data_IF_727355181559
#
_entry.id   IF_727355181559
#
_cell.length_a   1.000
_cell.length_b   1.000
_cell.length_c   1.000
_cell.angle_alpha   90.00
_cell.angle_beta   90.00
_cell.angle_gamma   90.00
#
_symmetry.space_group_name_H-M   'P 1'
#
loop_
_entity.id
_entity.type
_entity.pdbx_description
1 polymer ?
#
# COMPACT_ATOMS: atom_id res chain seq x y z
N UNK A 1 -5.13 -56.06 3.35
CA UNK A 1 -6.03 -55.09 3.81
C UNK A 1 -5.42 -53.55 4.14
N UNK A 2 -4.17 -54.15 3.67
CA UNK A 2 -2.95 -52.40 3.88
C UNK A 2 -3.06 -51.87 2.48
N UNK A 3 -3.18 -52.07 1.09
CA UNK A 3 -2.83 -51.50 -0.06
C UNK A 3 -3.15 -50.06 -0.48
N UNK A 4 -4.61 -50.23 -0.03
CA UNK A 4 -5.24 -48.75 0.11
C UNK A 4 -4.78 -47.81 0.84
N UNK A 5 -4.19 -47.87 1.88
CA UNK A 5 -4.00 -46.77 2.55
C UNK A 5 -2.49 -46.77 1.97
N UNK A 6 -1.03 -47.63 1.52
CA UNK A 6 -0.45 -47.13 1.12
C UNK A 6 -0.54 -46.53 -0.45
N UNK A 7 -1.45 -46.73 -1.12
CA UNK A 7 -1.67 -45.66 -2.14
C UNK A 7 -2.13 -44.71 -2.27
N UNK A 8 -3.19 -44.33 -0.90
CA UNK A 8 -3.34 -42.85 -0.41
C UNK A 8 -1.68 -42.24 -0.06
N UNK A 9 -1.48 -42.81 0.77
CA UNK A 9 0.22 -42.35 1.12
C UNK A 9 0.98 -42.18 0.38
N UNK A 10 1.11 -42.52 -0.52
CA UNK A 10 2.19 -42.66 -2.01
C UNK A 10 1.74 -41.42 -2.79
N UNK A 11 0.27 -41.44 -2.61
CA UNK A 11 -0.73 -40.35 -3.63
C UNK A 11 -0.13 -38.81 -2.56
N UNK A 12 -0.39 -38.38 -1.25
CA UNK A 12 -0.35 -37.54 -0.40
C UNK A 12 1.01 -37.01 -0.58
N UNK A 13 2.01 -37.60 -0.77
CA UNK A 13 3.00 -37.75 -0.74
C UNK A 13 3.66 -37.20 -1.51
N UNK A 14 3.25 -37.72 -3.68
CA UNK A 14 3.24 -37.05 -4.44
C UNK A 14 2.62 -35.31 -4.56
N UNK A 15 1.63 -35.37 -3.85
CA UNK A 15 1.23 -34.25 -3.82
C UNK A 15 1.81 -33.11 -3.01
N UNK A 16 2.51 -33.44 -2.18
CA UNK A 16 3.24 -32.40 -0.85
C UNK A 16 4.31 -32.59 -1.66
N UNK A 17 4.98 -33.51 -2.54
CA UNK A 17 6.53 -32.57 -3.21
C UNK A 17 6.19 -32.18 -4.28
N UNK A 18 5.11 -32.40 -5.55
CA UNK A 18 4.59 -31.50 -6.37
C UNK A 18 4.57 -30.06 -5.97
N UNK A 19 3.65 -29.60 -4.63
CA UNK A 19 3.46 -28.17 -4.18
C UNK A 19 5.01 -27.81 -4.10
N UNK A 20 5.43 -28.48 -2.99
CA UNK A 20 7.12 -27.81 -2.97
C UNK A 20 7.98 -27.35 -3.96
N UNK A 21 7.43 -28.38 -4.92
CA UNK A 21 8.60 -27.77 -6.51
C UNK A 21 8.31 -27.03 -7.21
N UNK A 22 6.79 -26.71 -7.19
CA UNK A 22 6.35 -25.55 -8.12
C UNK A 22 6.28 -24.29 -7.07
N UNK A 23 6.40 -24.10 -5.88
CA UNK A 23 5.95 -22.80 -5.37
C UNK A 23 7.07 -21.94 -5.70
N UNK A 24 8.09 -22.85 -5.16
CA UNK A 24 9.36 -21.52 -5.45
C UNK A 24 9.40 -21.05 -6.93
N UNK A 25 9.36 -21.31 -7.49
CA UNK A 25 8.93 -21.39 -9.34
C UNK A 25 8.35 -20.25 -9.67
N UNK A 26 7.04 -20.44 -9.19
CA UNK A 26 6.28 -19.52 -9.07
C UNK A 26 6.18 -17.74 -8.40
N UNK A 27 6.90 -17.79 -7.39
CA UNK A 27 7.74 -16.62 -6.64
C UNK A 27 8.62 -16.02 -7.27
N UNK A 28 9.25 -17.17 -7.55
CA UNK A 28 10.95 -16.34 -8.63
C UNK A 28 10.15 -15.66 -10.05
N UNK A 29 8.88 -16.01 -10.81
CA UNK A 29 8.32 -15.70 -11.72
C UNK A 29 7.73 -14.24 -11.09
N UNK A 30 6.94 -14.49 -9.66
CA UNK A 30 6.11 -13.23 -9.76
C UNK A 30 7.02 -11.88 -9.34
N UNK A 31 8.31 -12.28 -8.54
CA UNK A 31 9.40 -11.31 -8.00
C UNK A 31 9.98 -10.92 -9.51
N UNK A 32 10.09 -11.31 -10.70
CA UNK A 32 11.01 -11.02 -11.78
C UNK A 32 9.64 -10.06 -12.48
N UNK A 33 8.52 -10.42 -12.60
CA UNK A 33 7.36 -9.57 -13.38
C UNK A 33 7.06 -8.22 -12.68
N UNK A 34 7.59 -8.49 -11.03
CA UNK A 34 7.37 -7.13 -10.10
C UNK A 34 8.66 -6.50 -10.52
N UNK A 35 9.55 -6.44 -10.25
CA UNK A 35 10.63 -6.03 -11.04
C UNK A 35 10.48 -5.57 -12.10
N UNK A 36 10.07 -6.10 -13.34
CA UNK A 36 9.90 -5.36 -14.28
C UNK A 36 9.07 -4.14 -14.46
N UNK A 37 7.87 -4.57 -13.48
CA UNK A 37 6.71 -3.21 -13.44
C UNK A 37 7.93 -2.21 -12.40
N UNK A 38 8.51 -2.17 -11.24
CA UNK A 38 9.23 -1.06 -11.01
C UNK A 38 10.30 -0.28 -11.76
N UNK A 39 11.27 -1.14 -12.69
CA UNK A 39 11.92 -0.44 -14.31
C UNK A 39 11.09 -0.11 -15.01
N UNK A 40 9.92 -0.34 -15.48
CA UNK A 40 9.17 0.27 -15.77
C UNK A 40 8.51 1.61 -14.88
N UNK A 41 8.02 2.16 -13.75
CA UNK A 41 7.74 2.54 -13.03
C UNK A 41 9.23 3.86 -13.55
N UNK A 42 10.43 3.71 -13.01
CA UNK A 42 11.48 4.13 -13.47
C UNK A 42 11.67 5.18 -14.17
N UNK A 43 11.46 4.47 -15.68
CA UNK A 43 11.48 4.93 -17.12
C UNK A 43 10.34 5.81 -16.87
N UNK A 44 8.88 5.98 -16.31
CA UNK A 44 7.98 6.83 -16.41
C UNK A 44 6.93 6.28 -17.38
N UNK A 45 7.25 4.38 -17.34
CA UNK A 45 5.89 3.87 -18.35
C UNK A 45 5.06 3.75 -17.82
N UNK A 46 3.93 4.29 -17.38
CA UNK A 46 2.59 4.17 -16.15
C UNK A 46 1.89 3.10 -16.88
N UNK A 47 1.79 3.12 -18.51
CA UNK A 47 1.10 1.81 -19.22
C UNK A 47 1.61 0.52 -18.97
N UNK A 48 3.42 0.02 -19.23
CA UNK A 48 3.46 -1.22 -18.78
C UNK A 48 4.11 -1.71 -17.48
N UNK A 49 3.56 -0.56 -16.98
CA UNK A 49 4.44 -0.44 -14.80
C UNK A 49 2.87 -1.28 -14.49
N UNK A 50 1.16 -0.80 -15.03
CA UNK A 50 0.00 -1.03 -14.90
C UNK A 50 0.01 -2.50 -15.35
N UNK A 51 0.09 -2.75 -16.65
CA UNK A 51 0.36 -4.40 -17.03
C UNK A 51 0.94 -5.35 -16.27
N UNK A 52 2.28 -5.35 -15.90
CA UNK A 52 3.16 -5.94 -14.97
C UNK A 52 2.59 -6.31 -13.50
N UNK A 53 1.87 -4.54 -13.15
CA UNK A 53 1.34 -5.11 -11.84
C UNK A 53 0.02 -5.91 -11.39
N UNK A 54 -0.98 -5.57 -13.05
CA UNK A 54 -1.67 -6.46 -13.05
C UNK A 54 -1.45 -7.72 -12.96
N UNK A 55 -0.33 -8.30 -13.66
CA UNK A 55 0.10 -9.93 -14.22
C UNK A 55 0.57 -10.73 -12.62
N UNK A 56 1.35 -9.46 -11.58
CA UNK A 56 1.47 -9.93 -10.86
C UNK A 56 0.74 -10.29 -9.66
N UNK A 57 -0.08 -9.60 -9.10
CA UNK A 57 -1.43 -9.66 -8.60
C UNK A 57 -2.27 -10.37 -9.03
N UNK A 58 -2.53 -10.81 -10.02
CA UNK A 58 -3.02 -12.28 -10.22
C UNK A 58 -1.91 -13.63 -10.00
N UNK A 59 -0.91 -13.25 -10.07
CA UNK A 59 -0.34 -14.93 -9.71
C UNK A 59 -0.16 -15.07 -8.67
N UNK A 60 0.06 -13.57 -7.74
CA UNK A 60 0.15 -13.53 -6.10
C UNK A 60 -0.78 -12.65 -5.60
N UNK A 61 -2.10 -12.91 -5.01
CA UNK A 61 -3.17 -12.17 -4.58
C UNK A 61 -2.61 -11.22 -3.63
N UNK A 62 -2.11 -11.88 -2.56
CA UNK A 62 -1.55 -11.27 -1.56
C UNK A 62 -0.10 -9.93 -1.45
N UNK A 63 0.37 -9.78 -2.50
CA UNK A 63 1.37 -9.01 -3.24
C UNK A 63 0.99 -7.76 -3.08
N UNK A 64 0.91 -7.00 -1.80
CA UNK A 64 0.58 -6.07 -1.02
C UNK A 64 0.92 -4.57 -1.90
N UNK A 65 2.38 -4.82 -2.23
CA UNK A 65 3.32 -3.51 -2.54
C UNK A 65 2.77 -3.63 -4.03
N UNK A 66 2.58 -4.92 -5.19
CA UNK A 66 2.19 -4.76 -6.64
C UNK A 66 0.87 -3.64 -6.24
N UNK A 67 -0.54 -4.25 -5.31
CA UNK A 67 -1.48 -3.40 -5.35
C UNK A 67 -1.61 -1.79 -4.87
N UNK A 68 -0.34 -1.74 -3.85
CA UNK A 68 -0.06 -0.46 -3.66
C UNK A 68 0.23 0.78 -4.84
N UNK A 69 1.21 0.29 -5.63
CA UNK A 69 1.41 0.84 -6.68
C UNK A 69 0.69 0.71 -7.63
N UNK A 70 -0.48 -0.04 -8.16
CA UNK A 70 -1.10 -0.23 -9.30
C UNK A 70 -1.78 0.93 -8.50
N UNK A 71 -2.51 1.21 -7.53
CA UNK A 71 -3.45 2.46 -6.69
C UNK A 71 -2.92 3.58 -7.11
N UNK A 72 -1.35 4.02 -6.61
CA UNK A 72 -0.84 5.18 -6.80
C UNK A 72 -0.88 5.84 -8.50
N UNK A 73 -0.62 4.65 -8.95
CA UNK A 73 -0.20 4.86 -10.59
C UNK A 73 -1.99 5.26 -11.31
N UNK A 74 -2.86 4.92 -10.58
CA UNK A 74 -4.37 5.04 -10.98
C UNK A 74 -4.63 6.30 -10.60
N UNK A 75 -4.13 6.80 -9.60
CA UNK A 75 -4.11 8.10 -8.56
C UNK A 75 -3.77 9.54 -9.91
N UNK A 76 -2.31 8.72 -9.98
CA UNK A 76 -1.66 9.66 -10.48
C UNK A 76 -2.64 9.86 -12.34
N UNK A 77 -2.71 8.96 -12.74
CA UNK A 77 -3.08 9.04 -14.03
C UNK A 77 -4.62 9.99 -13.93
N UNK A 78 -5.58 10.43 -13.01
CA UNK A 78 -6.28 10.64 -12.71
C UNK A 78 -7.58 9.82 -12.17
N UNK A 79 -7.42 9.03 -12.17
CA UNK A 79 -8.18 7.73 -11.95
C UNK A 79 -8.57 7.31 -10.40
N UNK A 80 -8.53 8.50 -9.53
CA UNK A 80 -8.65 8.46 -8.28
C UNK A 80 -9.55 7.51 -7.30
N UNK A 81 -10.46 6.98 -8.27
CA UNK A 81 -11.79 6.56 -7.86
C UNK A 81 -11.67 4.83 -7.87
N UNK A 82 -10.88 4.48 -8.60
CA UNK A 82 -10.36 3.11 -8.92
C UNK A 82 -9.15 3.15 -7.83
N UNK A 83 -7.95 3.91 -7.78
CA UNK A 83 -7.28 3.90 -6.59
C UNK A 83 -7.74 4.15 -4.95
N UNK A 84 -9.22 4.51 -4.88
CA UNK A 84 -9.54 4.51 -3.64
C UNK A 84 -10.11 2.64 -3.92
N UNK A 85 -10.43 2.42 -4.55
CA UNK A 85 -11.13 0.70 -4.21
C UNK A 85 -10.08 0.33 -4.08
N UNK A 86 -9.05 0.15 -4.54
CA UNK A 86 -8.09 -0.51 -4.43
C UNK A 86 -7.31 -0.59 -3.27
N UNK A 87 -6.73 0.77 -2.68
CA UNK A 87 -6.29 0.73 -1.59
C UNK A 87 -7.12 0.39 -0.47
N UNK A 88 -9.07 0.76 -0.58
CA UNK A 88 -9.87 0.47 0.58
C UNK A 88 -9.50 -0.99 0.67
N UNK A 89 -9.00 -2.00 -0.14
CA UNK A 89 -9.30 -3.20 -0.29
C UNK A 89 -8.10 -3.77 1.02
N UNK A 90 -6.66 -3.07 0.63
CA UNK A 90 -5.68 -3.79 1.76
C UNK A 90 -5.72 -3.42 3.21
N UNK A 91 -6.56 -2.05 3.41
CA UNK A 91 -6.99 -2.00 4.87
C UNK A 91 -7.41 -2.94 5.70
N UNK A 92 -8.58 -3.76 5.13
CA UNK A 92 -8.75 -5.23 5.84
C UNK A 92 -7.88 -6.64 5.79
N UNK A 93 -7.26 -6.29 5.31
CA UNK A 93 -5.62 -7.80 4.88
C UNK A 93 -4.91 -7.88 6.66
N UNK A 94 -5.27 -9.14 6.95
CA UNK A 94 -4.57 -9.01 8.67
C UNK A 94 -3.10 -9.07 8.41
N UNK A 95 -2.41 -9.16 9.77
CA UNK A 95 -0.92 -9.03 9.68
C UNK A 95 0.11 -7.81 8.71
N UNK A 96 -0.68 -7.22 8.21
CA UNK A 96 0.03 -5.64 7.89
C UNK A 96 1.13 -5.37 8.67
N UNK A 97 2.22 -5.06 8.03
CA UNK A 97 3.64 -4.02 9.06
C UNK A 97 2.60 -2.85 9.28
N UNK A 98 3.19 -1.89 10.15
CA UNK A 98 3.26 -0.42 10.19
C UNK A 98 3.66 0.40 9.31
N UNK A 99 4.57 0.14 8.65
CA UNK A 99 5.14 0.74 7.22
C UNK A 99 4.31 0.51 6.10
N UNK A 100 3.47 -0.52 5.99
CA UNK A 100 2.70 -0.49 4.75
C UNK A 100 1.11 0.05 5.43
N UNK A 101 1.01 0.00 6.52
CA UNK A 101 -0.17 0.87 7.18
C UNK A 101 -0.42 2.02 6.57
N UNK A 102 1.05 2.63 6.99
CA UNK A 102 1.19 3.91 7.02
C UNK A 102 1.50 4.53 5.44
N UNK A 103 1.43 3.65 4.36
CA UNK A 103 1.40 3.73 3.21
C UNK A 103 0.13 3.88 2.57
N UNK A 104 -0.87 2.66 3.07
CA UNK A 104 -2.16 2.57 2.72
C UNK A 104 -3.03 4.02 3.12
N UNK A 105 -2.96 4.27 4.27
CA UNK A 105 -3.67 5.47 4.62
C UNK A 105 -3.00 6.73 4.28
N UNK A 106 -1.69 6.68 4.13
CA UNK A 106 -1.21 7.92 3.22
C UNK A 106 -1.86 8.29 1.38
N UNK A 107 -2.02 7.02 0.95
CA UNK A 107 -2.46 6.99 -0.28
C UNK A 107 -3.81 7.18 -0.35
N UNK A 108 -4.35 6.56 0.51
CA UNK A 108 -6.08 6.54 0.56
C UNK A 108 -6.24 8.24 0.78
N UNK A 109 -5.54 9.06 1.84
CA UNK A 109 -5.40 10.34 2.07
C UNK A 109 -5.66 11.40 0.80
N UNK A 110 -4.47 11.06 0.01
CA UNK A 110 -4.12 11.98 -1.47
C UNK A 110 -5.21 11.28 -2.60
N UNK A 111 -5.79 10.09 -2.63
CA UNK A 111 -6.85 9.49 -3.26
C UNK A 111 -8.33 10.45 -3.18
N UNK A 112 -8.47 10.72 -1.67
CA UNK A 112 -9.82 11.62 -1.19
C UNK A 112 -9.46 12.64 -1.49
N UNK A 113 -8.68 13.36 -1.45
CA UNK A 113 -8.01 14.37 -1.51
C UNK A 113 -8.47 14.98 -3.34
N UNK A 114 -7.61 14.23 -3.73
CA UNK A 114 -8.17 14.64 -5.30
C UNK A 114 -9.44 14.32 -5.88
N UNK A 115 -10.36 13.26 -5.36
CA UNK A 115 -11.60 13.85 -5.47
C UNK A 115 -12.33 14.86 -4.68
N UNK A 116 -11.79 15.56 -4.04
CA UNK A 116 -12.79 16.53 -3.16
C UNK A 116 -13.09 16.50 -2.01
N UNK A 117 -12.76 14.86 -1.26
CA UNK A 117 -13.47 14.42 -0.66
C UNK A 117 -12.76 14.58 0.79
N UNK A 118 -12.66 16.02 1.38
CA UNK A 118 -11.37 16.50 2.00
C UNK A 118 -11.88 15.70 3.51
N UNK A 119 -12.97 15.56 4.05
CA UNK A 119 -13.69 14.76 5.14
C UNK A 119 -12.95 13.57 5.40
N UNK A 120 -12.93 12.76 4.21
CA UNK A 120 -12.46 11.08 4.27
C UNK A 120 -10.77 11.40 4.43
N UNK A 121 -10.26 11.97 3.66
CA UNK A 121 -8.66 12.39 3.76
C UNK A 121 -8.44 12.94 4.67
N UNK A 122 -8.83 13.78 5.79
CA UNK A 122 -8.01 13.75 6.65
C UNK A 122 -8.77 12.47 7.93
N UNK A 123 -9.54 11.84 7.84
CA UNK A 123 -9.72 10.65 8.46
C UNK A 123 -8.75 9.83 8.50
N UNK A 124 -8.39 9.76 6.74
CA UNK A 124 -6.74 8.83 6.55
C UNK A 124 -5.75 9.54 7.87
N UNK A 125 -5.55 10.68 7.53
CA UNK A 125 -4.39 11.33 7.96
C UNK A 125 -4.58 11.04 9.75
N UNK A 126 -5.63 10.88 10.05
CA UNK A 126 -5.69 11.01 11.60
C UNK A 126 -5.65 9.58 12.06
N UNK A 127 -5.72 8.38 10.89
CA UNK A 127 -5.49 6.89 11.25
C UNK A 127 -4.08 7.14 11.30
N UNK A 128 -3.31 7.62 10.06
CA UNK A 128 -1.69 7.55 9.77
C UNK A 128 -1.24 8.07 11.42
N UNK A 129 -1.62 9.46 11.85
CA UNK A 129 -0.98 10.11 12.95
C UNK A 129 -1.82 8.95 14.24
N UNK A 130 -2.37 8.08 14.10
CA UNK A 130 -2.41 7.35 15.40
C UNK A 130 -1.06 5.93 14.95
N UNK A 131 -0.63 5.74 14.43
CA UNK A 131 0.25 4.66 13.85
C UNK A 131 1.52 5.32 14.46
N UNK A 132 1.70 6.71 13.66
CA UNK A 132 3.34 7.50 13.69
C UNK A 132 2.84 9.19 14.24
N UNK A 133 2.37 9.35 15.52
CA UNK A 133 2.55 10.93 15.79
C UNK A 133 3.50 11.89 15.33
N UNK A 134 4.59 11.62 15.24
CA UNK A 134 5.72 12.65 14.17
C UNK A 134 5.60 12.71 13.13
N UNK A 135 5.26 11.86 12.14
CA UNK A 135 4.86 11.63 11.13
C UNK A 135 4.96 13.31 10.52
N UNK A 136 5.94 13.45 9.80
CA UNK A 136 6.08 14.93 9.34
C UNK A 136 4.79 15.18 7.60
N UNK A 137 4.83 14.33 6.82
CA UNK A 137 4.16 14.31 5.92
C UNK A 137 2.55 14.27 6.13
N UNK A 138 2.19 14.08 7.61
CA UNK A 138 0.66 13.21 7.73
C UNK A 138 0.29 15.42 8.26
N UNK A 139 1.21 15.73 9.59
CA UNK A 139 1.26 16.94 9.99
C UNK A 139 0.94 17.95 8.83
N UNK A 140 1.91 17.90 7.83
CA UNK A 140 2.01 19.04 6.94
C UNK A 140 0.61 18.62 5.90
N UNK A 141 0.22 17.94 5.58
CA UNK A 141 -0.76 17.53 4.68
C UNK A 141 -2.16 18.29 5.56
N UNK A 142 -2.21 18.10 7.22
CA UNK A 142 -3.63 18.42 7.71
C UNK A 142 -3.46 19.52 8.17
N UNK A 143 -1.94 20.53 7.97
CA UNK A 143 -1.90 21.76 7.96
C UNK A 143 -2.47 22.29 6.69
N UNK A 144 -2.52 22.10 5.38
CA UNK A 144 -2.92 22.66 4.15
C UNK A 144 -4.13 22.32 4.27
N UNK A 145 -4.96 21.12 4.58
CA UNK A 145 -6.26 20.58 4.73
C UNK A 145 -7.07 21.86 5.35
N UNK A 146 -6.86 21.82 6.68
CA UNK A 146 -7.40 23.10 7.50
C UNK A 146 -6.96 24.48 7.06
N UNK A 147 -6.06 24.97 6.37
CA UNK A 147 -6.02 26.28 5.68
C UNK A 147 -6.81 26.56 4.57
N UNK A 148 -6.95 25.41 3.88
CA UNK A 148 -7.69 25.12 2.61
C UNK A 148 -9.39 25.41 2.87
N UNK A 149 -9.62 24.94 4.08
CA UNK A 149 -11.04 24.99 4.78
C UNK A 149 -11.37 26.31 5.36
N UNK A 150 -10.40 26.79 5.56
CA UNK A 150 -10.15 28.65 6.59
C UNK A 150 -10.42 28.14 8.28
N UNK A 151 -10.35 26.82 8.41
CA UNK A 151 -10.34 26.43 9.90
C UNK A 151 -8.76 26.81 10.65
N UNK A 152 -8.46 27.93 10.94
CA UNK A 152 -7.40 28.95 11.49
C UNK A 152 -6.85 28.30 12.70
N UNK A 153 -8.16 28.32 13.52
CA UNK A 153 -7.74 27.34 14.80
C UNK A 153 -6.88 26.55 14.59
N UNK A 154 -7.36 25.54 14.00
CA UNK A 154 -6.62 23.78 14.09
C UNK A 154 -5.41 24.21 13.04
N UNK A 155 -5.54 24.89 11.92
CA UNK A 155 -4.42 25.17 11.18
C UNK A 155 -3.25 25.74 12.53
N UNK A 156 -3.23 26.54 13.14
CA UNK A 156 -2.54 26.83 14.18
C UNK A 156 -1.93 25.93 15.42
N UNK A 157 -3.02 25.34 15.91
CA UNK A 157 -2.59 23.76 16.61
C UNK A 157 -1.63 22.97 15.53
N UNK A 158 -1.80 22.52 14.51
CA UNK A 158 -1.16 21.60 13.58
C UNK A 158 0.38 22.31 13.39
N UNK A 159 0.37 23.49 13.18
CA UNK A 159 1.74 24.31 13.02
C UNK A 159 2.46 24.64 14.36
N UNK A 160 2.37 24.39 15.30
CA UNK A 160 2.31 24.08 16.88
C UNK A 160 3.13 22.89 16.82
N UNK A 161 2.32 21.99 16.51
CA UNK A 161 2.87 20.47 16.56
C UNK A 161 3.98 20.48 15.52
N UNK A 162 3.66 20.70 14.58
CA UNK A 162 4.60 20.38 13.19
C UNK A 162 6.53 21.25 13.47
N UNK A 163 6.21 22.38 13.92
CA UNK A 163 7.22 23.01 14.57
C UNK A 163 8.06 22.35 15.28
N UNK A 164 7.14 21.62 16.62
CA UNK A 164 7.88 20.64 17.77
C UNK A 164 8.48 19.13 17.15
N UNK A 165 7.43 18.46 16.02
CA UNK A 165 8.57 17.43 15.47
C UNK A 165 9.55 17.93 14.54
N UNK A 166 9.31 19.29 13.63
CA UNK A 166 11.04 19.51 12.76
C UNK A 166 12.07 19.57 13.51
N UNK A 167 11.97 20.25 14.75
CA UNK A 167 13.04 20.61 16.12
C UNK A 167 13.48 19.04 16.77
N UNK A 168 12.33 18.30 16.40
CA UNK A 168 12.74 17.18 17.27
C UNK A 168 13.82 16.67 16.07
N UNK A 169 13.48 16.03 14.99
CA UNK A 169 14.13 15.60 13.90
C UNK A 169 15.65 16.60 13.90
N UNK A 170 15.65 17.55 13.34
CA UNK A 170 17.04 18.40 13.47
C UNK A 170 17.97 18.10 14.86
N UNK A 171 17.43 17.86 15.55
CA UNK A 171 18.43 17.25 16.74
C UNK A 171 18.30 15.82 17.32
N UNK A 172 18.56 15.10 16.08
CA UNK A 172 18.75 13.26 15.54
C UNK A 172 19.46 13.46 14.76
N UNK A 173 19.93 14.46 14.11
CA UNK A 173 20.87 14.45 13.29
C UNK A 173 22.04 15.15 13.50
#
# INVERSE_FOLDING_TARGET
>A
MTWPLIIILIVLIIGVLTFFYFQPKQLAKTESIYTDALNAMVRGDKRTALKHLRDVVKQDTNHVDAYLQMGDILREEGNAQAAVKIHQSLTVRPNLKNDVKLHIHKSLALDYEQLSQLAKARREVELLLKLDKKNLWANEFLLALFEKQGDWDKATQISKTLQKVKKIQDSNQ
#
